data_IF_230376817114
#
_entry.id   IF_230376817114
#
_cell.length_a   1.000
_cell.length_b   1.000
_cell.length_c   1.000
_cell.angle_alpha   90.00
_cell.angle_beta   90.00
_cell.angle_gamma   90.00
#
_symmetry.space_group_name_H-M   'P 1'
#
loop_
_entity.id
_entity.type
_entity.pdbx_description
1 polymer ?
#
# COMPACT_ATOMS: atom_id res chain seq x y z
N UNK A 1 -13.39 6.85 13.94
CA UNK A 1 -12.40 5.55 13.18
C UNK A 1 -10.95 6.40 13.05
N UNK A 2 -10.37 5.63 13.65
CA UNK A 2 -8.87 6.55 13.06
C UNK A 2 -8.03 5.57 11.85
N UNK A 3 -7.78 6.35 11.77
CA UNK A 3 -7.00 5.91 10.14
C UNK A 3 -5.33 6.58 9.98
N UNK A 4 -4.33 5.57 9.90
CA UNK A 4 -3.13 5.93 10.13
C UNK A 4 -2.83 5.93 8.15
N UNK A 5 -1.50 6.54 7.96
CA UNK A 5 -0.89 6.21 6.28
C UNK A 5 0.17 6.22 6.08
N UNK A 6 0.81 5.09 5.72
CA UNK A 6 2.22 5.22 5.94
C UNK A 6 2.74 4.86 4.28
N UNK A 7 3.67 5.20 4.17
CA UNK A 7 4.32 4.91 3.20
C UNK A 7 5.26 3.13 2.97
N UNK A 8 5.13 2.68 2.46
CA UNK A 8 5.60 0.92 2.20
C UNK A 8 6.85 0.73 2.64
N UNK A 9 7.94 2.36 2.24
CA UNK A 9 9.14 1.69 1.36
C UNK A 9 9.86 1.36 2.97
N UNK A 10 9.30 0.82 4.06
CA UNK A 10 10.34 0.78 5.28
C UNK A 10 9.66 -0.25 5.52
N UNK A 11 10.29 -1.05 6.18
CA UNK A 11 10.39 -2.51 6.90
C UNK A 11 9.21 -2.60 8.10
N UNK A 12 10.31 -1.84 8.83
CA UNK A 12 10.58 -1.23 10.21
C UNK A 12 8.49 -0.69 10.86
N UNK A 13 8.42 -0.25 9.24
CA UNK A 13 7.08 0.62 9.72
C UNK A 13 6.11 -0.44 9.43
N UNK A 14 5.72 -1.47 8.41
CA UNK A 14 5.11 -2.64 8.34
C UNK A 14 5.16 -3.33 9.58
N UNK A 15 6.31 -3.94 9.83
CA UNK A 15 5.92 -4.46 11.46
C UNK A 15 5.18 -3.97 12.20
N UNK A 16 5.53 -2.37 12.31
CA UNK A 16 5.24 -1.90 13.26
C UNK A 16 3.53 -2.17 13.16
N UNK A 17 3.17 -1.95 11.75
CA UNK A 17 1.60 -1.80 11.32
C UNK A 17 0.85 -3.01 11.53
N UNK A 18 1.63 -4.11 11.47
CA UNK A 18 1.27 -5.66 11.68
C UNK A 18 1.09 -6.28 13.09
N UNK A 19 2.36 -5.34 14.01
CA UNK A 19 1.77 -5.80 15.08
C UNK A 19 0.67 -4.77 16.39
N UNK A 20 0.23 -3.87 15.70
CA UNK A 20 -0.96 -2.90 15.88
C UNK A 20 -1.88 -3.71 15.28
N UNK A 21 -2.14 -4.52 14.14
CA UNK A 21 -3.35 -5.32 13.67
C UNK A 21 -3.44 -6.80 14.63
N UNK A 22 -2.26 -7.34 15.01
CA UNK A 22 -1.96 -8.57 16.13
C UNK A 22 -2.79 -8.26 17.16
N UNK A 23 -2.24 -6.94 17.76
CA UNK A 23 -2.97 -6.56 19.53
C UNK A 23 -4.15 -6.19 19.40
N UNK A 24 -4.83 -5.75 18.27
CA UNK A 24 -6.18 -4.94 18.56
C UNK A 24 -6.61 -5.37 17.01
N UNK A 25 -7.50 -6.70 17.31
CA UNK A 25 -8.31 -7.55 16.02
C UNK A 25 -9.43 -6.79 15.14
N UNK A 26 -9.64 -5.82 15.72
CA UNK A 26 -10.61 -5.15 14.65
C UNK A 26 -10.11 -3.88 13.52
N UNK A 27 -8.63 -3.80 14.02
CA UNK A 27 -8.07 -3.10 12.96
C UNK A 27 -7.89 -3.67 11.41
N UNK A 28 -8.58 -2.71 10.62
CA UNK A 28 -8.05 -3.53 9.18
C UNK A 28 -7.32 -2.58 8.51
N UNK A 29 -6.36 -3.35 7.23
CA UNK A 29 -5.75 -2.47 6.46
C UNK A 29 -6.19 -2.44 5.12
N UNK A 30 -6.04 -1.22 4.12
CA UNK A 30 -6.33 -1.00 2.41
C UNK A 30 -4.63 -0.77 2.09
N UNK A 31 -4.71 -1.92 1.27
CA UNK A 31 -2.83 -1.58 1.23
C UNK A 31 -3.51 -0.60 -0.68
N UNK A 32 -2.45 0.27 -0.99
CA UNK A 32 -2.78 0.95 -2.27
C UNK A 32 -1.77 0.97 -3.34
N UNK A 33 -1.34 0.57 -4.45
CA UNK A 33 -0.61 0.65 -4.77
C UNK A 33 -0.77 1.89 -6.11
N UNK A 34 0.59 2.04 -6.33
CA UNK A 34 0.49 3.87 -7.18
C UNK A 34 1.78 3.46 -8.12
N UNK A 35 1.63 4.23 -9.54
CA UNK A 35 2.79 4.43 -9.97
C UNK A 35 2.88 5.48 -10.79
N UNK A 36 4.07 6.16 -11.52
CA UNK A 36 3.65 7.24 -12.36
C UNK A 36 3.50 6.99 -13.53
N UNK A 37 3.04 7.94 -14.41
CA UNK A 37 2.41 7.92 -15.54
C UNK A 37 3.36 7.08 -16.61
N UNK A 38 4.63 6.96 -16.60
CA UNK A 38 5.40 5.85 -17.83
C UNK A 38 5.12 5.24 -18.01
N UNK A 39 5.10 4.74 -19.17
CA UNK A 39 4.72 3.25 -19.90
C UNK A 39 3.18 2.97 -20.03
N UNK A 40 2.63 1.93 -20.32
CA UNK A 40 1.25 1.81 -20.49
C UNK A 40 0.72 1.76 -19.43
N UNK A 41 -0.82 2.40 -19.16
CA UNK A 41 -1.65 2.04 -17.76
C UNK A 41 -2.16 1.08 -17.47
N UNK A 42 -2.16 0.33 -18.72
CA UNK A 42 -2.46 -1.52 -18.31
C UNK A 42 -1.52 -2.09 -17.77
N UNK A 43 -0.25 -1.58 -17.95
CA UNK A 43 1.23 -2.20 -17.42
C UNK A 43 1.35 -1.74 -16.30
N UNK A 44 1.16 -0.29 -15.46
CA UNK A 44 1.10 0.38 -14.47
C UNK A 44 0.29 -0.57 -13.66
N UNK A 45 -1.18 -0.53 -13.82
CA UNK A 45 -2.16 -1.04 -13.27
C UNK A 45 -1.56 -2.40 -12.65
N UNK A 46 -0.91 -3.17 -13.79
CA UNK A 46 -0.74 -4.55 -13.02
C UNK A 46 0.33 -4.31 -12.00
N UNK A 47 1.41 -3.46 -12.51
CA UNK A 47 2.43 -3.61 -11.27
C UNK A 47 2.08 -3.03 -10.21
N UNK A 48 1.43 -2.01 -9.99
CA UNK A 48 0.49 -1.48 -8.52
C UNK A 48 0.00 -2.36 -8.11
N UNK A 49 -0.31 -3.61 -8.84
CA UNK A 49 -1.84 -4.23 -8.43
C UNK A 49 -0.74 -5.60 -7.57
N UNK A 50 0.09 -5.82 -8.07
CA UNK A 50 1.49 -7.17 -8.02
C UNK A 50 2.07 -6.35 -6.69
N UNK A 51 2.35 -4.90 -6.37
CA UNK A 51 2.97 -4.40 -5.38
C UNK A 51 2.28 -4.37 -4.28
N UNK A 52 1.12 -4.26 -4.29
CA UNK A 52 0.05 -4.10 -3.40
C UNK A 52 -0.39 -5.47 -2.29
N UNK A 53 -0.49 -6.44 -3.75
CA UNK A 53 -0.65 -7.69 -3.56
C UNK A 53 0.76 -8.70 -2.36
N UNK A 54 1.88 -8.44 -2.65
CA UNK A 54 3.28 -8.14 -2.35
C UNK A 54 2.96 -8.04 -0.72
N UNK A 55 2.67 -7.18 -0.38
CA UNK A 55 2.80 -6.39 1.05
C UNK A 55 1.61 -6.88 1.66
N UNK A 56 0.32 -7.42 1.07
CA UNK A 56 -0.94 -8.04 1.87
C UNK A 56 -0.17 -9.39 1.81
N UNK A 57 0.33 -10.22 1.02
CA UNK A 57 1.37 -11.69 1.32
C UNK A 57 2.19 -11.39 2.46
N UNK A 58 2.85 -10.51 2.57
CA UNK A 58 3.88 -10.32 3.51
C UNK A 58 2.69 -9.90 5.35
N UNK A 59 2.11 -9.42 5.28
CA UNK A 59 1.43 -9.36 6.45
C UNK A 59 0.39 -10.93 6.46
N UNK A 60 0.44 -11.54 5.82
CA UNK A 60 -0.27 -12.94 6.49
C UNK A 60 0.48 -13.42 6.59
N UNK A 61 1.81 -14.15 5.80
CA UNK A 61 2.68 -15.08 5.97
C UNK A 61 3.77 -15.13 7.20
N UNK A 62 3.91 -13.64 6.79
CA UNK A 62 4.89 -13.09 8.19
C UNK A 62 4.24 -13.14 9.31
N UNK A 63 3.25 -12.42 9.60
CA UNK A 63 2.66 -11.75 11.09
C UNK A 63 1.05 -12.72 11.21
N UNK A 64 0.98 -13.55 10.48
CA UNK A 64 0.01 -14.61 10.26
C UNK A 64 -1.37 -13.72 10.31
N UNK A 65 -1.62 -12.60 10.16
CA UNK A 65 -3.17 -11.70 9.93
C UNK A 65 -3.73 -12.24 8.90
N UNK A 66 -4.80 -12.47 9.27
CA UNK A 66 -5.98 -12.88 8.65
C UNK A 66 -6.32 -12.03 6.93
N UNK A 67 -6.36 -12.93 6.33
CA UNK A 67 -6.65 -12.34 5.15
C UNK A 67 -7.97 -11.39 4.70
N UNK A 68 -8.65 -11.54 5.18
CA UNK A 68 -10.08 -10.79 5.08
C UNK A 68 -10.01 -9.60 5.89
N UNK A 69 -9.09 -9.25 6.25
CA UNK A 69 -8.65 -7.98 7.00
C UNK A 69 -7.74 -6.91 6.87
N UNK A 70 -7.33 -7.26 5.51
CA UNK A 70 -6.62 -6.56 4.23
C UNK A 70 -7.12 -6.77 3.12
N UNK A 71 -7.04 -5.38 2.22
CA UNK A 71 -7.57 -5.47 1.16
C UNK A 71 -6.25 -4.58 0.45
N UNK A 72 -5.77 -5.13 -0.83
CA UNK A 72 -4.80 -4.60 -2.00
C UNK A 72 -5.71 -4.51 -2.78
N UNK A 73 -5.07 -3.14 -3.60
CA UNK A 73 -5.45 -2.65 -4.89
C UNK A 73 -4.63 -1.94 -5.31
N UNK A 74 -4.49 -1.78 -6.51
CA UNK A 74 -3.54 -1.06 -7.55
C UNK A 74 -4.61 -0.41 -8.38
N UNK A 75 -3.79 1.05 -8.19
CA UNK A 75 -4.47 2.05 -8.92
C UNK A 75 -3.65 2.28 -10.10
N UNK A 76 -2.61 2.18 -10.35
CA UNK A 76 -1.69 2.18 -11.40
C UNK A 76 -1.17 4.12 -11.54
N UNK A 77 -1.12 4.77 -12.79
CA UNK A 77 -1.19 6.20 -12.60
C UNK A 77 -2.23 7.32 -12.81
N UNK A 78 -3.50 6.29 -12.07
CA UNK A 78 -4.96 7.26 -12.10
C UNK A 78 -4.79 8.43 -10.87
N UNK A 79 -3.82 8.28 -9.82
CA UNK A 79 -3.82 9.16 -9.14
C UNK A 79 -2.65 9.63 -8.03
N UNK A 80 -2.22 11.09 -9.38
CA UNK A 80 -1.16 11.15 -8.35
C UNK A 80 -0.82 12.11 -7.24
N UNK A 81 0.24 12.45 -7.13
CA UNK A 81 0.09 13.37 -5.69
C UNK A 81 1.28 14.21 -6.55
N UNK A 82 2.10 14.37 -7.69
CA UNK A 82 3.00 15.08 -7.46
C UNK A 82 2.72 15.21 -9.08
N UNK A 83 3.45 16.35 -9.98
CA UNK A 83 3.61 16.38 -11.16
C UNK A 83 4.30 15.23 -12.14
N UNK A 84 4.27 14.86 -12.82
CA UNK A 84 4.57 13.75 -13.65
C UNK A 84 6.04 14.35 -14.46
N UNK A 85 5.69 15.68 -14.52
CA UNK A 85 6.63 16.30 -15.56
C UNK A 85 7.95 16.45 -15.29
N UNK A 86 8.26 15.86 -13.93
CA UNK A 86 9.43 16.29 -13.18
C UNK A 86 9.99 14.87 -12.36
N UNK A 87 11.33 14.11 -12.49
CA UNK A 87 12.00 13.34 -11.97
C UNK A 87 11.04 13.39 -10.18
N UNK A 88 11.54 13.99 -9.91
CA UNK A 88 10.61 14.37 -8.40
C UNK A 88 9.57 13.62 -8.27
N UNK A 89 8.79 14.37 -8.85
CA UNK A 89 7.04 14.17 -9.10
C UNK A 89 6.89 12.85 -8.81
N UNK A 90 7.70 12.50 -10.32
CA UNK A 90 7.35 10.86 -10.79
C UNK A 90 7.84 10.11 -9.40
N UNK A 91 8.58 10.42 -8.85
CA UNK A 91 9.55 9.27 -7.79
C UNK A 91 8.34 9.39 -6.44
N UNK A 92 7.88 10.44 -6.59
CA UNK A 92 6.61 10.77 -5.23
C UNK A 92 5.33 9.61 -5.91
N UNK A 93 5.00 10.15 -7.00
CA UNK A 93 3.85 9.21 -7.61
C UNK A 93 3.96 7.55 -7.56
N UNK A 94 5.45 7.20 -7.47
CA UNK A 94 5.48 5.23 -7.52
C UNK A 94 5.83 4.86 -5.62
N UNK A 95 4.68 4.87 -5.31
CA UNK A 95 4.04 4.31 -3.84
C UNK A 95 3.26 3.21 -3.64
N UNK A 96 3.06 2.53 -2.62
CA UNK A 96 2.16 1.78 -1.78
C UNK A 96 2.25 2.31 -0.63
N UNK A 97 0.56 2.93 -0.68
CA UNK A 97 0.38 2.93 1.02
C UNK A 97 0.07 1.89 2.05
N UNK A 98 -0.24 2.05 2.93
CA UNK A 98 -1.12 1.23 3.98
C UNK A 98 -2.15 1.99 4.58
N UNK A 99 -2.76 1.89 4.93
CA UNK A 99 -4.02 3.03 5.46
C UNK A 99 -4.26 1.69 6.72
N UNK A 100 -4.20 1.71 8.32
CA UNK A 100 -4.76 1.17 8.84
C UNK A 100 -6.47 1.96 9.11
N UNK A 101 -7.26 1.26 9.71
CA UNK A 101 -9.01 1.53 9.90
C UNK A 101 -9.10 0.66 11.29
N UNK A 102 -9.12 1.81 12.30
CA UNK A 102 -9.98 0.69 13.58
C UNK A 102 -10.97 1.80 14.22
N UNK A 103 -11.40 1.64 15.55
CA UNK A 103 -13.00 1.90 16.33
C UNK A 103 -12.00 2.74 17.36
#
# INVERSE_FOLDING_TARGET
>A
VNSVTIKSTQLDQLRQMAELMKTYPDITAAIKGHTDNRGSATRNLEISQRRAQSIKKYFENTFGIAPERITAEGFGDTRPIASNATSEGRRKNRRVLVILYGN
#
